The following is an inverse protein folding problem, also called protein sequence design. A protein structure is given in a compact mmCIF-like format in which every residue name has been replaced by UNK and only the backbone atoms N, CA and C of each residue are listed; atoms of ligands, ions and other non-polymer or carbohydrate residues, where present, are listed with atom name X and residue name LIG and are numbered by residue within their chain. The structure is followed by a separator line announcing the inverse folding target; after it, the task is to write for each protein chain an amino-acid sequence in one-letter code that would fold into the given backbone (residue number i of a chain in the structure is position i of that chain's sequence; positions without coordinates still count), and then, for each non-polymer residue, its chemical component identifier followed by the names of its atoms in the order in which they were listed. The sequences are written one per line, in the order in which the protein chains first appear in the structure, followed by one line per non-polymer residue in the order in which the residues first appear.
data_IF_118852450277
#
_entry.id   IF_118852450277
#
_cell.length_a   1.000
_cell.length_b   1.000
_cell.length_c   1.000
_cell.angle_alpha   90.00
_cell.angle_beta   90.00
_cell.angle_gamma   90.00
#
_symmetry.space_group_name_H-M   'P 1'
#
loop_
_entity.id
_entity.type
_entity.pdbx_description
1 polymer ?
#
# COMPACT_ATOMS: atom_id res chain seq x y z
N UNK A 1 2.85 38.07 7.19
CA UNK A 1 3.78 38.71 8.22
C UNK A 1 5.15 37.26 7.41
N UNK A 2 6.19 36.63 7.19
CA UNK A 2 6.99 35.51 7.24
C UNK A 2 7.23 34.47 7.57
N UNK A 3 6.59 35.03 9.07
CA UNK A 3 6.87 33.75 10.25
C UNK A 3 5.63 32.46 9.87
N UNK A 4 4.43 33.17 9.61
CA UNK A 4 3.49 32.24 9.35
C UNK A 4 3.63 31.86 7.77
N UNK A 5 4.45 32.07 6.77
CA UNK A 5 4.41 31.49 5.55
C UNK A 5 5.64 30.49 5.90
N UNK A 6 6.63 30.66 6.46
CA UNK A 6 7.62 29.15 6.98
C UNK A 6 6.93 28.63 7.95
N UNK A 7 5.84 28.75 8.60
CA UNK A 7 5.09 27.56 9.31
C UNK A 7 4.54 26.47 8.43
N UNK A 8 3.36 27.34 7.44
CA UNK A 8 2.87 27.30 6.37
C UNK A 8 3.56 26.72 5.56
N UNK A 9 4.94 26.61 5.05
CA UNK A 9 5.79 25.66 4.39
C UNK A 9 5.90 24.73 5.00
N UNK A 10 6.58 24.39 6.66
CA UNK A 10 7.18 23.31 7.09
C UNK A 10 5.70 22.33 7.43
N UNK A 11 4.46 22.66 7.64
CA UNK A 11 3.33 21.84 7.82
C UNK A 11 3.20 21.20 6.99
N UNK A 12 3.15 22.56 5.13
CA UNK A 12 2.77 21.51 4.21
C UNK A 12 3.83 20.58 3.64
N UNK A 13 5.15 20.87 3.73
CA UNK A 13 5.66 20.22 2.84
C UNK A 13 7.19 18.91 3.68
N UNK A 14 7.38 20.00 4.94
CA UNK A 14 8.63 19.36 6.15
C UNK A 14 7.89 18.45 6.96
N UNK A 15 6.64 18.48 7.69
CA UNK A 15 6.18 18.14 8.57
C UNK A 15 5.21 16.65 7.89
N UNK A 16 6.08 15.31 8.51
CA UNK A 16 5.38 13.88 7.59
C UNK A 16 3.84 14.10 8.81
N UNK A 17 3.68 14.09 9.04
CA UNK A 17 2.46 14.10 9.81
C UNK A 17 1.40 15.37 8.99
N UNK A 18 1.75 16.38 8.78
CA UNK A 18 0.47 17.40 8.23
C UNK A 18 0.92 17.70 6.52
N UNK A 19 1.95 17.24 6.31
CA UNK A 19 2.52 17.27 5.10
C UNK A 19 1.06 17.44 3.57
N UNK A 20 1.22 17.44 3.28
CA UNK A 20 0.02 17.63 1.54
C UNK A 20 0.24 17.29 0.11
N UNK A 21 -0.31 16.73 -0.53
CA UNK A 21 -0.06 16.89 -1.82
C UNK A 21 1.74 17.10 -2.44
N UNK A 22 1.98 17.99 -2.78
CA UNK A 22 2.92 18.44 -3.22
C UNK A 22 4.21 17.76 -2.11
N UNK A 23 4.08 18.14 -0.90
CA UNK A 23 4.78 17.46 -0.10
C UNK A 23 4.73 16.41 0.52
N UNK A 24 3.68 15.69 0.19
CA UNK A 24 4.19 14.05 0.35
C UNK A 24 4.81 13.34 -0.87
N UNK A 25 4.51 13.89 -1.91
CA UNK A 25 5.31 13.73 -3.10
C UNK A 25 7.07 14.01 -2.92
N UNK A 26 7.27 14.74 -2.47
CA UNK A 26 8.75 15.08 -1.87
C UNK A 26 9.43 13.87 -1.25
N UNK A 27 8.36 13.75 -0.25
CA UNK A 27 8.94 12.95 1.16
C UNK A 27 8.87 11.04 -0.02
N UNK A 28 8.04 10.75 -0.46
CA UNK A 28 7.72 9.66 -1.25
C UNK A 28 8.99 9.63 -2.18
N UNK A 29 9.51 10.47 -3.00
CA UNK A 29 10.82 10.30 -3.79
C UNK A 29 12.11 10.24 -2.88
N UNK A 30 11.57 11.24 -1.83
CA UNK A 30 13.31 10.69 -0.78
C UNK A 30 13.38 9.19 -0.99
N UNK A 31 12.30 8.57 -0.26
CA UNK A 31 12.09 7.31 0.39
C UNK A 31 12.07 6.08 -0.59
N UNK A 32 11.57 6.56 -1.89
CA UNK A 32 11.26 5.47 -3.05
C UNK A 32 10.16 4.98 -3.39
N UNK A 33 9.16 5.95 -3.20
CA UNK A 33 7.78 4.88 -3.71
C UNK A 33 6.96 5.92 -3.97
N UNK A 34 5.89 5.57 -5.17
CA UNK A 34 5.37 6.16 -6.13
C UNK A 34 3.68 6.51 -5.22
N UNK A 35 3.29 7.64 -5.14
CA UNK A 35 1.96 7.70 -4.76
C UNK A 35 0.72 6.94 -5.83
N UNK A 36 1.18 6.48 -6.89
CA UNK A 36 0.40 5.64 -8.09
C UNK A 36 0.86 4.36 -7.73
N UNK A 37 -0.23 3.71 -7.34
CA UNK A 37 -0.57 1.88 -7.51
C UNK A 37 -1.47 1.23 -8.37
N UNK A 38 -1.00 0.53 -8.89
CA UNK A 38 -1.68 -0.45 -10.18
C UNK A 38 -2.57 -1.26 -9.19
N UNK A 39 -3.55 -0.66 -8.84
CA UNK A 39 -5.16 -1.33 -8.42
C UNK A 39 -5.70 -2.51 -9.58
N UNK A 40 -5.50 -3.85 -8.71
CA UNK A 40 -6.13 -4.85 -10.09
C UNK A 40 -7.83 -4.29 -9.46
N UNK A 41 -8.38 -4.30 -10.74
CA UNK A 41 -9.61 -3.82 -10.66
C UNK A 41 -10.65 -5.05 -11.27
N UNK A 42 -10.97 -5.76 -10.64
CA UNK A 42 -12.30 -6.51 -11.14
C UNK A 42 -12.70 -5.20 -11.61
N UNK A 43 -12.97 -4.70 -13.16
CA UNK A 43 -13.67 -4.08 -13.90
C UNK A 43 -14.53 -4.80 -14.13
N UNK A 44 -16.03 -4.74 -13.65
CA UNK A 44 -17.03 -5.33 -14.28
C UNK A 44 -16.79 -4.41 -15.92
N UNK A 45 -17.13 -5.58 -16.89
CA UNK A 45 -16.74 -4.75 -18.38
C UNK A 45 -18.20 -4.30 -18.65
N UNK A 46 -18.61 -3.70 -19.96
CA UNK A 46 -19.66 -3.32 -20.15
C UNK A 46 -20.67 -4.75 -20.87
N UNK A 47 -21.57 -5.13 -20.63
CA UNK A 47 -21.87 -6.32 -20.70
C UNK A 47 -23.73 -6.57 -21.01
N UNK A 48 -23.92 -7.60 -21.24
CA UNK A 48 -25.75 -7.94 -21.26
C UNK A 48 -25.74 -9.01 -19.91
N UNK A 49 -26.77 -9.12 -19.82
CA UNK A 49 -27.27 -9.89 -18.03
C UNK A 49 -26.81 -11.50 -18.40
N UNK A 50 -26.70 -12.01 -19.37
CA UNK A 50 -26.19 -13.41 -19.51
C UNK A 50 -24.31 -13.41 -19.18
N UNK A 51 -23.93 -12.33 -19.18
CA UNK A 51 -22.16 -12.50 -19.10
C UNK A 51 -22.29 -11.58 -17.64
N UNK A 52 -21.48 -13.12 -16.64
CA UNK A 52 -21.27 -12.73 -15.20
C UNK A 52 -20.51 -11.32 -15.07
N UNK A 53 -20.81 -11.15 -13.99
CA UNK A 53 -20.04 -9.68 -13.20
C UNK A 53 -19.76 -8.47 -14.80
N UNK A 54 -20.75 -8.39 -15.53
CA UNK A 54 -20.82 -7.34 -16.32
C UNK A 54 -21.86 -5.82 -15.92
N UNK A 55 -21.59 -5.03 -16.01
CA UNK A 55 -22.25 -3.52 -15.91
C UNK A 55 -23.00 -3.19 -17.25
N UNK A 56 -23.72 -2.40 -16.90
CA UNK A 56 -24.82 -2.03 -17.98
C UNK A 56 -24.24 -0.38 -18.74
N UNK A 57 -25.16 -0.13 -19.69
CA UNK A 57 -24.41 1.11 -20.36
C UNK A 57 -24.26 2.19 -19.46
N UNK A 58 -23.14 2.92 -19.62
CA UNK A 58 -22.38 3.89 -18.77
C UNK A 58 -22.20 3.88 -17.54
N UNK A 59 -21.78 2.46 -17.53
CA UNK A 59 -20.93 2.13 -15.62
C UNK A 59 -19.53 1.38 -16.38
N UNK A 60 -19.17 0.64 -16.80
CA UNK A 60 -17.62 0.03 -17.54
C UNK A 60 -17.29 0.58 -18.66
N UNK A 61 -16.03 0.24 -19.60
CA UNK A 61 -15.85 0.28 -20.74
C UNK A 61 -16.02 -1.20 -21.46
N UNK A 62 -15.86 -1.48 -22.68
CA UNK A 62 -16.02 -2.34 -23.36
C UNK A 62 -14.44 -3.24 -23.03
N UNK A 63 -14.71 -4.49 -23.10
CA UNK A 63 -13.56 -5.36 -23.06
C UNK A 63 -12.73 -5.21 -24.01
N UNK A 64 -11.56 -5.50 -23.71
CA UNK A 64 -10.29 -5.36 -24.62
C UNK A 64 -9.48 -6.90 -24.85
N UNK A 65 -9.94 -7.50 -24.03
CA UNK A 65 -9.12 -8.70 -24.70
C UNK A 65 -8.57 -9.45 -23.38
N UNK A 66 -8.48 -8.71 -22.33
CA UNK A 66 -7.99 -9.16 -21.04
C UNK A 66 -8.72 -8.79 -19.93
N UNK A 67 -9.06 -10.19 -19.01
CA UNK A 67 -9.82 -10.08 -18.01
C UNK A 67 -9.42 -8.98 -16.55
N UNK A 68 -8.29 -9.05 -16.46
CA UNK A 68 -7.77 -8.10 -15.43
C UNK A 68 -7.48 -6.51 -16.03
N UNK A 69 -7.65 -5.74 -16.25
CA UNK A 69 -7.40 -4.03 -16.12
C UNK A 69 -6.51 -3.55 -15.21
N UNK A 70 -5.79 -3.53 -15.31
CA UNK A 70 -4.78 -2.52 -13.86
C UNK A 70 -4.93 -1.06 -14.15
N UNK A 71 -5.63 -0.35 -13.18
CA UNK A 71 -5.61 0.72 -13.29
C UNK A 71 -4.81 1.68 -12.24
N UNK A 72 -3.95 2.53 -12.91
CA UNK A 72 -3.42 3.83 -11.88
C UNK A 72 -3.88 4.12 -11.44
N UNK A 73 -4.07 4.11 -9.96
CA UNK A 73 -5.04 4.71 -9.05
C UNK A 73 -3.89 5.63 -8.15
N UNK A 74 -3.89 6.65 -7.92
CA UNK A 74 -3.26 7.97 -7.19
C UNK A 74 -3.79 7.75 -5.62
N UNK A 75 -3.03 7.63 -4.82
CA UNK A 75 -3.76 7.18 -3.37
C UNK A 75 -4.23 8.55 -2.95
N UNK A 76 -4.83 8.91 -2.35
CA UNK A 76 -4.93 9.66 -0.96
C UNK A 76 -3.94 10.10 -0.06
N UNK A 77 -3.74 11.14 0.29
CA UNK A 77 -2.70 11.96 1.48
C UNK A 77 -2.46 11.01 2.45
N UNK A 78 -3.35 10.59 3.24
CA UNK A 78 -3.58 9.68 4.23
C UNK A 78 -3.12 8.35 4.43
N UNK A 79 -3.32 7.56 2.87
CA UNK A 79 -3.00 6.17 2.65
C UNK A 79 -0.90 6.65 2.02
N UNK A 80 -1.29 7.60 1.17
CA UNK A 80 0.37 7.75 1.08
C UNK A 80 1.27 8.21 1.87
N UNK A 81 0.80 8.97 2.68
CA UNK A 81 1.53 9.06 4.14
C UNK A 81 2.20 7.90 4.40
N UNK A 82 1.17 6.63 4.54
CA UNK A 82 1.19 5.22 5.76
C UNK A 82 2.06 4.23 4.86
N UNK A 83 2.47 4.45 3.11
CA UNK A 83 3.59 3.83 2.50
C UNK A 83 4.39 4.62 2.55
N UNK A 84 4.53 5.88 2.64
CA UNK A 84 5.87 6.86 2.75
C UNK A 84 6.60 5.97 4.44
N UNK A 85 5.78 5.95 5.03
CA UNK A 85 6.44 5.92 6.38
C UNK A 85 6.71 4.52 6.77
N UNK A 86 6.14 3.16 5.76
CA UNK A 86 6.68 1.63 5.59
C UNK A 86 7.80 1.84 5.12
N UNK A 87 8.06 2.34 3.86
CA UNK A 87 9.06 2.79 3.21
C UNK A 87 10.26 3.10 3.97
N UNK A 88 10.29 3.91 4.62
CA UNK A 88 11.01 4.91 5.26
C UNK A 88 11.79 3.70 6.44
N UNK A 89 10.60 2.55 7.03
CA UNK A 89 11.20 1.45 7.82
C UNK A 89 11.63 0.93 7.20
N UNK A 90 11.83 0.67 6.22
CA UNK A 90 11.81 -0.41 5.04
C UNK A 90 13.33 -0.47 4.84
N UNK A 91 13.64 1.14 4.48
CA UNK A 91 15.32 1.82 4.36
C UNK A 91 15.99 1.18 5.60
N UNK A 92 15.58 1.02 6.69
CA UNK A 92 16.36 0.81 8.25
C UNK A 92 16.39 0.02 9.00
N UNK A 93 15.28 -0.94 8.92
CA UNK A 93 14.90 -2.22 9.62
C UNK A 93 16.41 -3.20 9.42
N UNK A 94 16.50 -3.94 10.58
CA UNK A 94 17.34 -5.52 10.14
C UNK A 94 16.71 -6.40 9.41
N UNK A 95 15.33 -6.28 9.19
CA UNK A 95 14.58 -7.18 8.95
C UNK A 95 14.50 -8.56 9.71
N UNK A 96 14.66 -8.22 11.22
CA UNK A 96 14.17 -8.68 11.97
C UNK A 96 13.10 -9.48 12.64
N UNK A 97 12.56 -10.39 12.93
CA UNK A 97 11.47 -11.22 13.15
C UNK A 97 10.87 -10.17 14.12
N UNK A 98 11.36 -9.88 14.97
CA UNK A 98 10.99 -9.04 16.29
C UNK A 98 10.60 -7.71 15.71
N UNK A 99 11.36 -6.97 15.25
CA UNK A 99 11.34 -5.59 14.08
C UNK A 99 10.11 -5.94 13.71
N UNK A 100 10.30 -6.56 12.67
CA UNK A 100 8.79 -7.01 11.73
C UNK A 100 7.73 -7.04 12.34
N UNK A 101 7.30 -7.48 13.54
CA UNK A 101 6.04 -7.86 14.38
C UNK A 101 5.85 -6.99 14.92
N UNK A 102 6.78 -6.08 15.18
CA UNK A 102 6.99 -4.55 16.26
C UNK A 102 6.20 -3.38 15.67
N UNK A 103 6.97 -3.71 13.77
CA UNK A 103 6.54 -2.43 13.08
C UNK A 103 4.81 -2.89 12.47
N UNK A 104 4.47 -4.68 12.09
CA UNK A 104 2.87 -4.83 11.83
C UNK A 104 2.28 -4.96 13.01
N UNK A 105 2.38 -5.14 14.11
CA UNK A 105 1.58 -4.77 15.40
C UNK A 105 1.18 -3.25 15.36
N UNK A 106 2.38 -2.04 15.05
CA UNK A 106 1.99 -0.19 14.91
C UNK A 106 0.84 -0.16 13.85
N UNK A 107 1.13 -1.13 12.86
CA UNK A 107 0.52 -0.60 11.31
C UNK A 107 -0.65 -1.27 11.81
N UNK A 108 -0.96 -2.15 11.52
CA UNK A 108 -2.33 -3.28 11.99
C UNK A 108 -3.09 -3.86 13.20
N UNK A 109 -2.38 -3.22 14.08
CA UNK A 109 -2.61 -4.19 15.81
C UNK A 109 -4.14 -3.75 16.23
N UNK A 110 -4.78 -2.48 16.05
CA UNK A 110 -6.20 -2.34 15.88
C UNK A 110 -7.19 -3.39 14.69
N UNK A 111 -6.48 -3.67 13.62
CA UNK A 111 -7.25 -4.55 13.41
C UNK A 111 -7.19 -6.52 13.64
N UNK A 112 -6.46 -6.19 14.21
CA UNK A 112 -6.50 -7.75 14.51
C UNK A 112 -4.88 -8.51 15.05
N UNK A 113 -4.64 -9.58 14.87
CA UNK A 113 -3.23 -10.32 15.19
C UNK A 113 -2.81 -10.41 14.27
N UNK A 114 -1.50 -9.91 14.01
CA UNK A 114 -0.58 -9.97 12.61
C UNK A 114 1.05 -10.24 13.22
N UNK A 115 1.28 -11.10 12.69
CA UNK A 115 2.81 -11.68 13.18
C UNK A 115 3.49 -12.19 11.38
N UNK A 116 4.87 -12.04 11.95
CA UNK A 116 5.60 -13.15 10.69
C UNK A 116 5.81 -13.97 10.98
N UNK A 117 6.03 -15.21 10.28
CA UNK A 117 6.55 -16.47 10.19
C UNK A 117 8.10 -16.79 9.13
N UNK A 118 9.11 -17.09 9.85
CA UNK A 118 10.13 -17.48 9.12
C UNK A 118 9.99 -18.72 8.79
N UNK A 119 10.08 -19.29 7.88
CA UNK A 119 10.09 -20.48 6.82
C UNK A 119 11.36 -21.52 7.02
N UNK A 120 12.38 -20.76 7.30
CA UNK A 120 13.78 -21.12 7.45
C UNK A 120 14.67 -21.74 6.08
N UNK A 121 13.51 -21.45 4.95
CA UNK A 121 13.77 -21.63 3.34
C UNK A 121 14.30 -20.50 2.44
N UNK A 122 14.80 -19.17 2.90
CA UNK A 122 14.95 -18.57 2.32
C UNK A 122 13.49 -17.44 2.14
N UNK A 123 12.52 -17.87 2.67
CA UNK A 123 11.00 -17.49 2.64
C UNK A 123 10.81 -16.59 3.92
N UNK A 124 9.52 -15.88 3.71
CA UNK A 124 8.75 -15.88 5.33
C UNK A 124 7.26 -15.00 4.97
N UNK A 125 6.49 -15.63 5.37
CA UNK A 125 5.15 -15.11 5.83
C UNK A 125 4.54 -14.10 6.63
N UNK A 126 4.01 -12.83 6.13
CA UNK A 126 3.09 -12.09 6.19
C UNK A 126 1.54 -12.36 6.54
N UNK A 127 1.53 -12.81 8.40
CA UNK A 127 0.23 -13.56 8.56
C UNK A 127 -0.94 -12.58 9.29
N UNK A 128 -1.69 -12.29 8.64
CA UNK A 128 -2.45 -11.59 9.06
C UNK A 128 -4.18 -12.48 9.27
N UNK A 129 -4.36 -12.45 10.73
CA UNK A 129 -5.66 -13.36 11.54
C UNK A 129 -6.68 -12.63 10.83
N UNK A 130 -7.10 -11.86 10.17
CA UNK A 130 -8.46 -11.54 9.32
C UNK A 130 -7.78 -10.91 7.81
N UNK A 131 -8.90 -10.28 7.45
CA UNK A 131 -8.93 -9.65 6.05
C UNK A 131 -8.54 -8.56 5.53
N UNK A 132 -7.59 -8.59 4.92
CA UNK A 132 -7.05 -6.80 4.50
C UNK A 132 -7.79 -6.18 3.77
N UNK A 133 -7.84 -4.94 3.94
CA UNK A 133 -8.71 -4.01 2.93
C UNK A 133 -8.12 -4.23 1.60
N UNK A 134 -9.04 -3.96 0.46
CA UNK A 134 -8.37 -4.38 -1.01
C UNK A 134 -7.32 -3.38 -1.00
N UNK A 135 -7.08 -2.03 -0.52
CA UNK A 135 -6.14 -0.99 -0.57
C UNK A 135 -4.81 -1.39 0.34
N UNK A 136 -4.89 -2.18 1.39
CA UNK A 136 -4.01 -2.70 2.24
C UNK A 136 -3.31 -3.68 1.47
N UNK A 137 -4.28 -4.47 1.02
CA UNK A 137 -3.50 -5.96 0.15
C UNK A 137 -2.42 -5.54 -1.24
N UNK A 138 -2.77 -4.40 -1.92
CA UNK A 138 -2.66 -3.94 -3.10
C UNK A 138 -1.14 -3.33 -2.71
N UNK A 139 -1.56 -2.51 -1.47
CA UNK A 139 -0.07 -2.06 -0.35
C UNK A 139 1.35 -3.02 -0.67
N UNK A 140 0.47 -3.76 0.32
CA UNK A 140 1.56 -4.90 0.87
C UNK A 140 2.32 -5.87 -0.44
N UNK A 141 1.09 -5.87 -1.47
CA UNK A 141 1.52 -6.32 -2.87
C UNK A 141 2.61 -5.77 -4.17
N UNK A 142 2.23 -4.76 -3.94
CA UNK A 142 2.40 -3.67 -5.18
C UNK A 142 3.47 -2.34 -4.84
N UNK A 143 3.32 -1.97 -3.33
CA UNK A 143 4.09 -0.47 -3.22
C UNK A 143 5.30 -0.76 -3.43
N UNK A 144 6.50 -2.29 -3.04
CA UNK A 144 7.65 -1.94 -3.27
C UNK A 144 7.72 -1.58 -1.60
N UNK A 145 6.89 -1.12 -0.58
CA UNK A 145 7.36 -0.53 0.71
C UNK A 145 7.39 -1.45 1.47
N UNK A 146 6.98 -2.98 0.85
CA UNK A 146 6.88 -3.84 2.35
C UNK A 146 8.42 -4.30 2.65
N UNK A 147 8.76 -4.30 3.81
CA UNK A 147 10.29 -4.51 4.06
C UNK A 147 10.67 -6.29 4.43
N UNK A 148 11.66 -6.43 3.04
CA UNK A 148 12.24 -7.91 3.04
C UNK A 148 13.64 -8.07 3.22
N UNK A 149 13.83 -9.22 4.21
CA UNK A 149 15.52 -9.30 3.76
C UNK A 149 16.26 -9.54 2.29
N UNK A 150 16.97 -8.67 2.12
CA UNK A 150 17.57 -9.25 0.61
C UNK A 150 17.85 -10.53 0.33
N UNK A 151 17.59 -10.89 -0.85
CA UNK A 151 17.27 -12.18 -1.02
C UNK A 151 16.62 -13.05 -0.35
N UNK A 152 15.46 -12.90 0.26
CA UNK A 152 14.59 -14.05 0.77
C UNK A 152 12.93 -13.17 0.08
N UNK A 153 12.34 -14.31 -0.07
CA UNK A 153 11.32 -14.02 -1.16
C UNK A 153 9.96 -14.09 0.08
N UNK A 154 8.67 -13.27 0.20
CA UNK A 154 7.65 -13.52 1.00
C UNK A 154 6.31 -13.62 0.54
N UNK A 155 5.55 -14.30 1.25
CA UNK A 155 4.10 -14.37 0.93
C UNK A 155 3.13 -14.03 2.18
N UNK A 156 1.83 -13.20 1.68
CA UNK A 156 0.80 -12.87 2.11
C UNK A 156 -0.32 -14.08 2.46
N UNK A 157 -0.58 -14.33 3.98
CA UNK A 157 -1.47 -14.70 4.25
C UNK A 157 -2.86 -14.47 5.01
N UNK A 158 -4.02 -14.08 4.58
CA UNK A 158 -5.00 -13.67 5.56
C UNK A 158 -6.11 -14.31 5.56
N UNK A 159 -6.81 -14.33 6.25
CA UNK A 159 -8.21 -14.67 7.07
C UNK A 159 -7.79 -15.90 8.55
N UNK A 160 -8.73 -16.75 9.11
CA UNK A 160 -8.84 -17.04 9.99
C UNK A 160 -7.57 -18.65 9.95
#
# INVERSE_FOLDING_TARGET
DPTINLVNFYNTIWNITTATGYGLDVWGRIVGVSRYLNVPGTFGFFGFNEAQGSQPFNQAPFYNGTASSTVLTALSDTAYRQIILLKALANITNCSAQQLNAFLTTLYGAEGIVYVIDNLNMTFTYRFKFILSPLDYVILTQSGAVPTPAGVSYTIVQGA
#
